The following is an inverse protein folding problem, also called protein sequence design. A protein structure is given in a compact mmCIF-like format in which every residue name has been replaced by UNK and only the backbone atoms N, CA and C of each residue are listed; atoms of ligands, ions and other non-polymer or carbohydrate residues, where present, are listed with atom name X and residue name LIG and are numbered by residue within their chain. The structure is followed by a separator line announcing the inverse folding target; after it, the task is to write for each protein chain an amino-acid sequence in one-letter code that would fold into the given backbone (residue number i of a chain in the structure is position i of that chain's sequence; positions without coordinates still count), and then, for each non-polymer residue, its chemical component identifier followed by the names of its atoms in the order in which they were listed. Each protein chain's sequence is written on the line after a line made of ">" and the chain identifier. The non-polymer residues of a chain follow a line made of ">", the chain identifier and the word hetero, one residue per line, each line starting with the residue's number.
data_IF_852682188220
#
_entry.id   IF_852682188220
#
_cell.length_a   1.000
_cell.length_b   1.000
_cell.length_c   1.000
_cell.angle_alpha   90.00
_cell.angle_beta   90.00
_cell.angle_gamma   90.00
#
_symmetry.space_group_name_H-M   'P 1'
#
loop_
_entity.id
_entity.type
_entity.pdbx_description
1 polymer ?
#
# COMPACT_ATOMS: atom_id res chain seq x y z
N UNK A 1 -17.79 -14.53 -0.98
CA UNK A 1 -17.35 -14.60 0.21
C UNK A 1 -16.86 -13.32 0.89
N UNK A 2 -17.34 -12.75 1.80
CA UNK A 2 -16.86 -10.93 1.93
C UNK A 2 -15.48 -10.92 2.88
N UNK A 3 -15.04 -9.64 2.06
CA UNK A 3 -13.97 -9.36 2.27
C UNK A 3 -13.42 -8.93 3.81
N UNK A 4 -14.28 -9.52 4.63
CA UNK A 4 -14.76 -8.62 6.16
C UNK A 4 -13.38 -9.35 7.15
N UNK A 5 -12.28 -9.91 6.90
CA UNK A 5 -11.59 -9.73 7.96
C UNK A 5 -9.48 -9.56 7.19
N UNK A 6 -9.76 -8.54 6.54
CA UNK A 6 -8.42 -7.72 6.35
C UNK A 6 -7.75 -7.19 7.34
N UNK A 7 -6.28 -7.57 8.19
CA UNK A 7 -5.92 -6.60 9.03
C UNK A 7 -5.23 -5.56 7.79
N UNK A 8 -5.08 -4.13 9.04
CA UNK A 8 -4.48 -3.19 8.34
C UNK A 8 -3.05 -3.62 7.58
N UNK A 9 -1.95 -4.54 8.87
CA UNK A 9 -1.03 -5.09 8.30
C UNK A 9 -0.87 -5.33 6.89
N UNK A 10 -2.03 -6.76 6.83
CA UNK A 10 -1.73 -7.06 5.39
C UNK A 10 -2.01 -5.87 4.19
N UNK A 11 -2.77 -5.01 4.58
CA UNK A 11 -3.03 -3.88 3.12
C UNK A 11 -1.47 -3.51 2.92
N UNK A 12 -1.10 -2.45 4.08
CA UNK A 12 0.12 -1.83 3.66
C UNK A 12 1.63 -2.56 3.60
N UNK A 13 1.72 -3.69 3.84
CA UNK A 13 2.66 -4.61 3.19
C UNK A 13 2.36 -4.84 2.05
N UNK A 14 1.61 -5.50 1.35
CA UNK A 14 0.66 -5.45 0.31
C UNK A 14 0.89 -4.29 -0.61
N UNK A 15 1.06 -3.11 -0.49
CA UNK A 15 0.92 -2.15 -0.97
C UNK A 15 2.57 -1.36 -0.98
N UNK A 16 3.03 -1.78 -0.17
CA UNK A 16 4.52 -1.62 -0.57
C UNK A 16 5.59 -2.58 -1.23
N UNK A 17 5.07 -3.99 -1.04
CA UNK A 17 5.19 -5.15 -2.02
C UNK A 17 5.18 -4.66 -3.43
N UNK A 18 3.96 -4.23 -3.90
CA UNK A 18 3.61 -3.84 -5.01
C UNK A 18 4.69 -2.61 -5.63
N UNK A 19 5.07 -1.86 -4.89
CA UNK A 19 5.96 -0.43 -4.96
C UNK A 19 7.29 -0.83 -5.10
N UNK A 20 7.86 -1.55 -4.44
CA UNK A 20 9.50 -1.93 -4.22
C UNK A 20 9.28 -2.83 -5.18
N UNK A 21 8.74 -4.00 -4.97
CA UNK A 21 9.03 -4.84 -6.46
C UNK A 21 8.58 -4.23 -7.90
N UNK A 22 7.82 -3.17 -8.19
CA UNK A 22 7.73 -2.90 -9.35
C UNK A 22 6.34 -3.95 -9.85
N UNK A 23 5.67 -4.20 -9.11
CA UNK A 23 4.67 -5.27 -9.57
C UNK A 23 3.54 -4.08 -10.56
N UNK A 24 3.60 -3.97 -11.73
CA UNK A 24 2.32 -3.92 -12.31
C UNK A 24 1.34 -4.62 -13.01
N UNK A 25 1.36 -6.00 -12.37
CA UNK A 25 0.13 -6.95 -13.00
C UNK A 25 -0.95 -6.48 -12.93
N UNK A 26 -1.65 -6.94 -13.63
CA UNK A 26 -3.54 -7.00 -13.51
C UNK A 26 -4.08 -7.05 -12.18
N UNK A 27 -3.32 -8.65 -11.56
CA UNK A 27 -3.95 -8.88 -10.61
C UNK A 27 -3.40 -7.96 -9.36
N UNK A 28 -2.18 -7.21 -9.40
CA UNK A 28 -2.26 -6.62 -8.15
C UNK A 28 -2.67 -5.51 -8.36
N UNK A 29 -2.85 -5.06 -9.52
CA UNK A 29 -3.19 -3.32 -9.84
C UNK A 29 -5.02 -3.42 -9.28
N UNK A 30 -5.54 -4.56 -9.97
CA UNK A 30 -6.94 -4.79 -10.00
C UNK A 30 -6.92 -5.09 -8.06
N UNK A 31 -5.69 -5.81 -7.11
CA UNK A 31 -6.43 -6.10 -5.90
C UNK A 31 -6.06 -4.35 -5.49
N UNK A 32 -5.26 -3.47 -5.63
CA UNK A 32 -5.27 -1.96 -4.97
C UNK A 32 -6.38 -1.32 -5.28
N UNK A 33 -6.91 -1.22 -6.70
CA UNK A 33 -8.28 -0.38 -7.01
C UNK A 33 -9.43 -1.02 -6.14
N UNK A 34 -9.67 -1.92 -5.78
CA UNK A 34 -10.89 -2.45 -5.38
C UNK A 34 -10.61 -1.91 -3.48
N UNK A 35 -9.26 -2.20 -3.18
CA UNK A 35 -8.59 -1.72 -1.52
C UNK A 35 -8.90 -0.11 -1.74
N UNK A 36 -9.17 1.07 -2.70
CA UNK A 36 -9.42 2.23 -2.79
C UNK A 36 -10.90 2.90 -1.95
N UNK A 37 -11.92 1.59 -2.09
CA UNK A 37 -12.97 2.08 -1.15
C UNK A 37 -12.96 2.09 0.08
N UNK A 38 -11.76 1.41 0.47
CA UNK A 38 -11.90 0.77 1.93
C UNK A 38 -11.83 1.51 3.44
N UNK A 39 -12.38 1.99 3.92
CA UNK A 39 -12.55 3.20 5.12
C UNK A 39 -11.12 3.17 6.41
N UNK A 40 -10.70 2.07 6.31
CA UNK A 40 -9.78 1.29 7.22
C UNK A 40 -8.74 2.28 7.40
N UNK A 41 -8.08 3.09 8.60
CA UNK A 41 -7.23 3.90 9.03
C UNK A 41 -6.27 3.25 9.51
N UNK A 42 -4.77 4.01 9.06
CA UNK A 42 -3.79 3.18 9.75
C UNK A 42 -3.50 3.57 11.26
N UNK A 43 -3.31 2.75 12.48
CA UNK A 43 -3.03 3.33 13.71
C UNK A 43 -1.96 3.91 13.95
N UNK A 44 -1.02 4.47 13.28
CA UNK A 44 -0.08 5.03 13.76
C UNK A 44 -0.07 6.68 12.84
N UNK A 45 -0.24 6.60 11.46
CA UNK A 45 -0.34 7.91 10.91
C UNK A 45 -1.67 8.82 10.86
N UNK A 46 -2.79 7.92 11.14
CA UNK A 46 -3.91 8.11 11.45
C UNK A 46 -4.64 8.46 9.83
N UNK A 47 -3.81 8.54 8.19
CA UNK A 47 -3.95 8.12 7.29
C UNK A 47 -4.77 6.89 6.65
N UNK A 48 -6.30 7.09 6.43
CA UNK A 48 -6.81 6.17 5.40
C UNK A 48 -5.77 5.25 4.46
N UNK A 49 -6.27 3.98 4.44
CA UNK A 49 -5.55 3.28 3.41
C UNK A 49 -6.21 3.56 2.04
N UNK A 50 -7.15 4.07 1.47
CA UNK A 50 -7.13 4.50 0.69
C UNK A 50 -5.63 5.88 0.10
N UNK A 51 -5.05 6.55 0.92
CA UNK A 51 -4.30 7.03 0.23
C UNK A 51 -2.75 6.55 0.49
N UNK A 52 -2.58 5.38 1.29
CA UNK A 52 -1.61 3.94 0.96
C UNK A 52 -1.40 3.91 -0.45
N UNK A 53 -2.86 3.44 -1.08
CA UNK A 53 -3.31 2.80 -1.95
C UNK A 53 -2.94 3.91 -3.40
N UNK A 54 -3.64 5.36 -2.82
CA UNK A 54 -3.30 5.83 -3.73
C UNK A 54 -1.93 6.43 -4.65
N UNK A 55 -1.20 6.23 -3.27
CA UNK A 55 0.13 6.43 -3.73
C UNK A 55 0.66 5.63 -4.21
N UNK A 56 0.32 4.57 -3.63
CA UNK A 56 1.01 3.23 -4.10
C UNK A 56 1.19 3.26 -5.87
N UNK A 57 -0.26 3.54 -6.49
CA UNK A 57 -0.69 3.77 -7.82
C UNK A 57 -0.43 4.81 -8.63
N UNK A 58 0.37 5.78 -7.65
CA UNK A 58 1.01 6.86 -8.79
C UNK A 58 2.62 6.28 -8.69
N UNK A 59 3.41 6.09 -7.48
CA UNK A 59 4.18 5.35 -7.48
C UNK A 59 4.53 4.01 -8.81
N UNK A 60 3.64 3.46 -9.05
CA UNK A 60 3.54 2.61 -10.05
C UNK A 60 3.00 3.07 -11.54
N UNK A 61 3.11 4.58 -11.62
CA UNK A 61 2.78 5.15 -12.57
C UNK A 61 0.56 4.52 -13.27
N UNK A 62 0.35 4.20 -12.49
CA UNK A 62 -1.07 4.09 -12.34
C UNK A 62 -2.24 4.79 -11.54
N UNK A 63 -1.28 5.61 -11.22
CA UNK A 63 -2.76 6.81 -10.32
C UNK A 63 -3.51 8.12 -11.00
N UNK A 64 -4.16 8.40 -10.72
CA UNK A 64 -4.60 10.21 -11.02
C UNK A 64 -3.86 11.20 -11.06
N UNK A 65 -3.69 12.20 -11.32
CA UNK A 65 -3.14 13.15 -11.02
C UNK A 65 -3.55 13.87 -10.29
N UNK A 66 -5.12 14.04 -9.99
CA UNK A 66 -5.91 14.98 -8.99
C UNK A 66 -6.03 14.60 -8.09
N UNK A 67 -5.32 13.05 -7.73
CA UNK A 67 -4.74 13.01 -5.86
C UNK A 67 -3.53 13.16 -5.33
N UNK A 68 -3.16 14.47 -5.87
CA UNK A 68 -1.69 15.03 -5.83
C UNK A 68 -2.30 16.60 -5.32
N UNK A 69 -3.31 16.58 -5.67
CA UNK A 69 -3.67 18.17 -5.34
C UNK A 69 -4.49 18.16 -3.66
N UNK A 70 -5.08 17.22 -3.52
CA UNK A 70 -5.99 17.28 -2.38
C UNK A 70 -5.60 16.53 -0.74
N UNK A 71 -4.73 15.88 -1.53
CA UNK A 71 -3.79 15.31 0.10
C UNK A 71 -2.65 15.52 0.77
N UNK A 72 -2.34 16.50 1.78
CA UNK A 72 -1.37 15.95 2.35
C UNK A 72 -0.87 14.85 3.07
N UNK A 73 -1.58 13.62 2.74
CA UNK A 73 -1.59 12.13 3.13
C UNK A 73 -1.19 11.48 2.44
N UNK A 74 -1.07 11.67 0.18
CA UNK A 74 -0.66 11.43 -0.40
C UNK A 74 1.17 11.27 -0.25
N UNK A 75 0.69 12.97 -0.40
CA UNK A 75 1.95 13.36 -0.57
C UNK A 75 3.48 12.95 0.69
N UNK A 76 2.96 12.83 1.87
CA UNK A 76 3.58 12.08 2.93
C UNK A 76 3.99 10.56 2.39
N UNK A 77 3.30 10.04 1.92
CA UNK A 77 3.50 8.66 1.48
C UNK A 77 4.02 8.47 -0.44
N UNK A 78 4.40 9.11 -0.52
CA UNK A 78 4.97 9.23 -1.81
C UNK A 78 6.73 9.36 -1.53
N UNK A 79 6.84 9.67 0.00
CA UNK A 79 8.29 9.98 0.76
C UNK A 79 8.38 8.79 1.12
N UNK A 80 7.13 8.07 1.91
CA UNK A 80 7.52 7.31 2.67
C UNK A 80 7.72 5.87 1.75
N UNK A 81 7.31 5.94 0.69
CA UNK A 81 7.58 4.52 -0.22
C UNK A 81 9.03 4.84 -0.98
N UNK A 82 9.74 6.06 -1.06
CA UNK A 82 10.87 6.51 -1.33
C UNK A 82 12.17 5.69 -0.21
N UNK A 83 11.49 5.66 1.02
CA UNK A 83 12.33 5.16 2.00
C UNK A 83 12.30 3.68 2.25
N UNK A 84 10.78 3.16 1.88
CA UNK A 84 10.65 1.77 1.49
C UNK A 84 11.45 1.26 0.55
N UNK A 85 11.90 1.43 -0.62
CA UNK A 85 11.99 1.31 -1.84
C UNK A 85 13.71 1.26 -1.24
N UNK A 86 14.05 2.34 -0.52
CA UNK A 86 15.88 1.96 -0.45
C UNK A 86 16.19 1.67 0.88
N UNK A 87 14.96 1.29 1.98
CA UNK A 87 15.40 -0.09 2.91
C UNK A 87 15.15 -1.42 2.32
N UNK A 88 14.69 -1.69 1.26
CA UNK A 88 14.67 -2.75 0.35
C UNK A 88 15.47 -3.24 0.09
N UNK A 89 16.33 -1.98 -1.38
CA UNK A 89 17.80 -2.03 -1.78
C UNK A 89 19.03 -2.46 -0.40
N UNK A 90 18.82 -1.93 0.72
CA UNK A 90 19.55 -2.06 1.58
C UNK A 90 19.59 -2.97 2.80
N UNK A 91 18.99 -4.07 2.15
CA UNK A 91 18.08 -5.02 3.10
C UNK A 91 17.77 -4.80 4.37
N UNK A 92 17.24 -3.94 5.22
CA UNK A 92 16.89 -2.75 6.05
C UNK A 92 15.55 -3.10 6.35
N UNK A 93 14.19 -3.76 5.37
CA UNK A 93 13.30 -3.34 5.47
C UNK A 93 12.11 -4.13 6.88
N UNK A 94 13.23 -4.76 7.13
CA UNK A 94 12.77 -5.49 8.89
C UNK A 94 11.20 -6.15 8.92
N UNK A 95 11.12 -6.25 7.49
CA UNK A 95 9.92 -7.62 7.71
C UNK A 95 10.09 -8.45 6.20
N UNK A 96 9.39 -9.59 6.11
CA UNK A 96 9.25 -10.14 4.50
C UNK A 96 7.98 -9.99 3.82
N UNK A 97 8.90 -8.86 2.56
CA UNK A 97 7.33 -9.15 1.72
C UNK A 97 6.75 -10.10 1.33
N UNK A 98 7.10 -11.04 1.41
CA UNK A 98 6.45 -12.71 0.81
C UNK A 98 5.74 -13.35 1.79
N UNK A 99 5.72 -12.94 2.94
CA UNK A 99 4.91 -13.24 4.09
C UNK A 99 3.68 -12.89 4.48
N UNK A 100 2.93 -12.67 3.06
CA UNK A 100 1.61 -12.48 3.07
C UNK A 100 0.53 -13.56 3.39
N UNK A 101 1.07 -14.68 3.76
CA UNK A 101 0.18 -15.51 4.10
C UNK A 101 -0.34 -15.58 5.34
N UNK A 102 0.31 -15.20 6.48
CA UNK A 102 0.43 -15.02 7.80
C UNK A 102 -0.53 -13.95 8.47
N UNK A 103 -1.08 -13.38 7.29
CA UNK A 103 -1.86 -11.52 7.76
C UNK A 103 -3.22 -12.13 7.28
N UNK A 104 -3.60 -12.52 6.32
CA UNK A 104 -5.07 -13.18 5.67
C UNK A 104 -6.42 -13.90 6.45
N UNK A 105 -5.02 -14.16 7.25
CA UNK A 105 -6.25 -15.12 8.51
C UNK A 105 -6.41 -14.11 10.12
N UNK A 106 -5.59 -12.70 10.09
CA UNK A 106 -5.87 -12.30 11.48
C UNK A 106 -7.60 -11.34 11.62
N UNK A 107 -8.20 -12.24 12.10
CA UNK A 107 -9.81 -11.90 12.53
C UNK A 107 -9.26 -10.45 13.82
#
# INVERSE_FOLDING_TARGET
>A
MGMKDRSFAYCMKFCIRAVVLKDDSEETLAKLRELLSDDMKTPITHLPMSDWIKAALLKLGKGEAVWMEDEIGVGYLLGAYDAYDSMYQEDELGFDLNDLENLRDLK
#
